data_IF_069238726599
#
_entry.id   IF_069238726599
#
_cell.length_a   1.000
_cell.length_b   1.000
_cell.length_c   1.000
_cell.angle_alpha   90.00
_cell.angle_beta   90.00
_cell.angle_gamma   90.00
#
_symmetry.space_group_name_H-M   'P 1'
#
loop_
_entity.id
_entity.type
_entity.pdbx_description
1 polymer ?
#
# COMPACT_ATOMS: atom_id res chain seq x y z
N UNK A 1 -9.49 1.08 -4.05
CA UNK A 1 -9.39 2.13 -2.73
C UNK A 1 -8.43 2.57 -2.12
N UNK A 2 -7.87 4.00 -1.49
CA UNK A 2 -7.07 4.13 -1.02
C UNK A 2 -7.34 4.50 0.47
N UNK A 3 -6.36 4.42 1.29
CA UNK A 3 -6.82 4.76 2.75
C UNK A 3 -5.31 5.02 3.58
N UNK A 4 -5.59 6.24 4.17
CA UNK A 4 -4.09 6.95 4.58
C UNK A 4 -4.31 6.95 6.31
N UNK A 5 -3.45 6.49 7.04
CA UNK A 5 -3.47 7.05 8.50
C UNK A 5 -2.25 7.33 8.61
N UNK A 6 -2.06 7.81 9.99
CA UNK A 6 -0.87 8.68 10.82
C UNK A 6 -0.78 7.61 12.10
N UNK A 7 0.28 7.24 11.66
CA UNK A 7 0.46 5.93 12.69
C UNK A 7 2.25 5.97 13.57
N UNK A 8 2.52 6.93 14.84
CA UNK A 8 3.80 6.77 15.35
C UNK A 8 4.16 8.15 14.66
N UNK A 9 3.93 8.68 13.46
CA UNK A 9 3.90 9.88 12.86
C UNK A 9 4.96 9.77 11.77
N UNK A 10 4.21 8.44 11.11
CA UNK A 10 4.58 7.89 10.00
C UNK A 10 3.49 7.75 9.25
N UNK A 11 3.19 8.42 7.98
CA UNK A 11 2.29 8.42 7.03
C UNK A 11 2.32 6.58 6.14
N UNK A 12 1.13 6.25 6.72
CA UNK A 12 1.02 5.11 5.96
C UNK A 12 -0.09 4.76 5.09
N UNK A 13 0.00 4.68 3.83
CA UNK A 13 -1.24 4.36 2.33
C UNK A 13 -1.63 2.86 3.00
N UNK A 14 -2.78 2.50 2.57
CA UNK A 14 -3.36 1.12 2.62
C UNK A 14 -4.16 0.81 1.20
N UNK A 15 -3.71 0.19 0.30
CA UNK A 15 -4.14 0.00 -1.07
C UNK A 15 -4.85 -0.87 -1.12
N UNK A 16 -5.95 -0.94 -1.77
CA UNK A 16 -6.83 -2.23 -2.05
C UNK A 16 -7.09 -2.29 -3.67
N UNK A 17 -6.46 -3.30 -3.81
CA UNK A 17 -5.88 -4.25 -5.51
C UNK A 17 -7.64 -4.58 -5.66
N UNK A 18 -7.78 -4.47 -6.90
CA UNK A 18 -9.30 -4.74 -7.88
C UNK A 18 -9.29 -6.40 -7.55
N UNK A 19 -7.66 -7.13 -7.60
CA UNK A 19 -7.70 -8.85 -7.74
C UNK A 19 -7.84 -9.10 -6.37
N UNK A 20 -7.71 -8.68 -5.04
CA UNK A 20 -7.32 -9.01 -3.97
C UNK A 20 -8.05 -8.57 -2.92
N UNK A 21 -8.88 -9.38 -1.85
CA UNK A 21 -9.82 -8.85 -0.84
C UNK A 21 -8.69 -7.69 0.50
N UNK A 22 -7.48 -7.98 0.39
CA UNK A 22 -6.36 -7.37 1.31
C UNK A 22 -6.54 -5.68 0.88
N UNK A 23 -5.67 -5.45 1.60
CA UNK A 23 -5.17 -3.75 1.66
C UNK A 23 -3.98 -4.63 1.87
N UNK A 24 -2.69 -3.65 1.45
CA UNK A 24 -1.65 -3.94 1.08
C UNK A 24 -0.66 -2.18 1.83
N UNK A 25 -0.16 -2.15 2.62
CA UNK A 25 0.37 -1.03 3.84
C UNK A 25 1.78 -0.66 3.31
N UNK A 26 1.89 0.72 2.51
CA UNK A 26 3.15 1.33 2.38
C UNK A 26 3.18 2.22 3.09
N UNK A 27 4.69 2.16 3.43
CA UNK A 27 4.85 3.34 3.96
C UNK A 27 5.30 4.62 3.25
N UNK A 28 5.11 6.08 3.40
CA UNK A 28 5.78 6.70 2.27
C UNK A 28 7.19 6.94 2.79
N UNK A 29 7.62 6.92 4.46
CA UNK A 29 9.11 6.67 4.43
C UNK A 29 9.75 5.58 3.50
N UNK A 30 9.26 4.55 3.28
CA UNK A 30 9.97 3.79 2.48
C UNK A 30 9.92 3.91 0.99
N UNK A 31 8.66 4.34 0.82
CA UNK A 31 8.40 4.21 -0.88
C UNK A 31 7.73 5.78 -1.32
N UNK A 32 8.61 6.91 -1.22
CA UNK A 32 7.94 8.34 -1.27
C UNK A 32 6.67 8.57 -2.25
N UNK A 33 6.92 8.03 -3.38
CA UNK A 33 6.08 7.70 -4.99
C UNK A 33 4.48 7.11 -4.14
N UNK A 34 4.31 6.45 -3.57
CA UNK A 34 3.01 6.49 -3.28
C UNK A 34 2.50 7.68 -2.71
N UNK A 35 2.52 8.93 -2.57
CA UNK A 35 1.63 9.80 -2.43
C UNK A 35 1.18 10.03 -3.60
N UNK A 36 1.30 9.97 -5.30
CA UNK A 36 1.15 10.28 -6.68
C UNK A 36 0.00 9.12 -6.98
N UNK A 37 -0.26 7.85 -6.23
CA UNK A 37 -1.10 6.86 -6.69
C UNK A 37 -1.98 7.43 -6.34
N UNK A 38 -3.45 7.36 -7.05
CA UNK A 38 -4.74 7.38 -7.51
C UNK A 38 -5.45 6.28 -7.51
N UNK A 39 -6.80 6.13 -7.28
CA UNK A 39 -7.87 5.06 -7.50
C UNK A 39 -7.81 5.26 -9.24
N UNK A 40 -7.81 4.18 -9.89
CA UNK A 40 -7.36 3.71 -11.59
C UNK A 40 -5.88 3.49 -11.68
N UNK A 41 -5.10 4.20 -11.26
CA UNK A 41 -3.48 3.72 -11.31
C UNK A 41 -3.45 2.29 -11.45
N UNK A 42 -2.49 1.87 -11.97
CA UNK A 42 -2.23 0.45 -12.29
C UNK A 42 -0.69 0.65 -11.27
N UNK A 43 -0.50 0.13 -10.51
CA UNK A 43 1.20 -0.35 -9.31
C UNK A 43 1.46 -1.86 -9.62
N UNK A 44 2.62 -2.25 -8.97
CA UNK A 44 3.30 -3.36 -9.09
C UNK A 44 3.70 -3.60 -7.63
N UNK A 45 3.15 -4.09 -6.63
CA UNK A 45 3.41 -4.68 -5.12
C UNK A 45 4.30 -5.53 -5.81
N UNK A 46 5.83 -5.72 -4.33
CA UNK A 46 5.70 -6.75 -3.70
C UNK A 46 5.71 -6.96 -2.61
N UNK A 47 5.74 -8.30 -1.86
CA UNK A 47 4.80 -8.80 -1.10
C UNK A 47 5.93 -10.03 -0.50
N UNK A 48 6.33 -10.29 0.50
CA UNK A 48 6.90 -11.55 1.10
C UNK A 48 5.37 -12.47 1.88
N UNK A 49 4.32 -12.04 1.75
CA UNK A 49 3.22 -13.14 1.55
C UNK A 49 1.68 -12.31 1.08
N UNK A 50 1.10 -13.32 1.05
CA UNK A 50 -0.18 -12.99 0.49
C UNK A 50 -1.31 -13.46 1.28
N UNK A 51 -1.03 -13.68 2.45
CA UNK A 51 -2.36 -13.71 3.39
C UNK A 51 -2.10 -12.68 4.32
N UNK A 52 -3.46 -12.40 4.89
CA UNK A 52 -4.10 -11.92 5.78
C UNK A 52 -5.12 -10.50 5.36
N UNK A 53 -5.59 -9.65 6.42
CA UNK A 53 -6.35 -8.81 5.78
C UNK A 53 -5.35 -7.59 5.50
N UNK A 54 -4.13 -7.04 6.24
CA UNK A 54 -3.03 -6.12 5.86
C UNK A 54 -1.97 -6.79 5.95
N UNK A 55 -1.35 -6.58 4.21
CA UNK A 55 -0.27 -7.17 3.56
C UNK A 55 0.67 -6.03 3.90
N UNK A 56 2.04 -5.91 4.44
CA UNK A 56 3.23 -5.33 4.64
C UNK A 56 3.72 -5.42 2.71
N UNK A 57 3.79 -3.91 2.85
CA UNK A 57 4.78 -3.72 1.18
C UNK A 57 6.22 -3.76 1.48
N UNK A 58 6.78 -4.18 0.52
CA UNK A 58 8.55 -4.61 0.35
C UNK A 58 8.78 -4.03 -0.84
N UNK A 59 8.06 -3.53 -1.67
CA UNK A 59 8.35 -2.67 -3.27
C UNK A 59 7.24 -2.05 -3.99
N UNK A 60 7.80 -1.20 -4.77
CA UNK A 60 6.52 -0.83 -5.08
C UNK A 60 7.18 -0.18 -6.63
N UNK A 61 6.39 -0.30 -7.91
CA UNK A 61 6.83 0.12 -8.66
C UNK A 61 5.94 0.65 -9.64
#
# INVERSE_FOLDING_TARGET
DIRTAVIGGESVYYIKLDSSASYYSVKAADFENIVLVNDGDTVTLTVTTDKGTIIPVSGLK
#
